data_IF_741408083326
#
_entry.id   IF_741408083326
#
_cell.length_a   1.000
_cell.length_b   1.000
_cell.length_c   1.000
_cell.angle_alpha   90.00
_cell.angle_beta   90.00
_cell.angle_gamma   90.00
#
_symmetry.space_group_name_H-M   'P 1'
#
loop_
_entity.id
_entity.type
_entity.pdbx_description
1 polymer ?
#
# COMPACT_ATOMS: atom_id res chain seq x y z
N UNK A 1 2.78 17.98 -6.14
CA UNK A 1 3.85 17.05 -5.06
C UNK A 1 3.37 15.48 -5.70
N UNK A 2 4.27 14.84 -6.02
CA UNK A 2 4.02 12.70 -6.38
C UNK A 2 2.89 12.69 -5.36
N UNK A 3 1.45 11.79 -5.94
CA UNK A 3 0.61 11.71 -4.86
C UNK A 3 1.04 10.43 -3.83
N UNK A 4 0.75 11.08 -2.78
CA UNK A 4 1.30 9.85 -0.87
C UNK A 4 -0.07 8.88 -1.64
N UNK A 5 0.97 7.95 -1.59
CA UNK A 5 -0.19 6.09 -1.65
C UNK A 5 -0.02 5.94 0.05
N UNK A 6 -1.42 6.01 0.59
CA UNK A 6 -1.30 5.87 2.10
C UNK A 6 -2.33 4.34 2.20
N UNK A 7 -1.47 3.20 2.50
CA UNK A 7 -1.45 1.99 2.81
C UNK A 7 -2.30 1.41 3.42
N UNK A 8 -3.29 0.21 4.41
CA UNK A 8 -3.54 -0.61 5.15
C UNK A 8 -3.60 -1.81 4.36
N UNK A 9 -2.65 -2.89 6.00
CA UNK A 9 -3.19 -4.29 5.84
C UNK A 9 -4.46 -4.30 6.79
N UNK A 10 -5.00 -5.55 5.63
CA UNK A 10 -6.32 -5.64 6.54
C UNK A 10 -6.22 -7.47 7.21
N UNK A 11 -5.07 -7.89 7.27
CA UNK A 11 -5.03 -9.19 7.54
C UNK A 11 -4.70 -9.15 9.48
N UNK A 12 -5.43 -9.59 10.15
CA UNK A 12 -5.35 -9.20 11.89
C UNK A 12 -4.39 -9.80 12.46
N UNK A 13 -3.97 -11.04 11.30
CA UNK A 13 -2.38 -11.94 11.80
C UNK A 13 -0.71 -11.01 11.78
N UNK A 14 -1.61 -9.64 11.09
CA UNK A 14 0.04 -9.20 10.65
C UNK A 14 0.17 -7.63 11.92
N UNK A 15 1.10 -7.59 11.99
CA UNK A 15 1.86 -6.88 13.06
C UNK A 15 1.47 -5.59 12.67
N UNK A 16 1.99 -5.34 11.32
CA UNK A 16 1.56 -4.10 10.20
C UNK A 16 0.15 -3.53 10.04
N UNK A 17 0.06 -2.23 10.89
CA UNK A 17 -1.39 -2.48 10.44
C UNK A 17 -1.48 -0.80 9.48
N UNK A 18 -0.65 0.14 8.80
CA UNK A 18 -0.35 1.02 8.06
C UNK A 18 0.57 1.80 7.59
N UNK A 19 1.32 1.78 6.06
CA UNK A 19 2.34 2.49 5.91
C UNK A 19 1.76 3.22 4.52
N UNK A 20 3.04 4.42 4.20
CA UNK A 20 2.72 5.33 3.19
C UNK A 20 4.21 4.76 2.07
N UNK A 21 3.35 5.26 0.86
CA UNK A 21 4.68 4.87 0.18
C UNK A 21 4.92 5.73 -0.74
N UNK A 22 6.47 6.82 -0.43
CA UNK A 22 6.29 7.74 -1.21
C UNK A 22 7.72 7.39 -2.63
N UNK A 23 7.07 7.59 -3.79
CA UNK A 23 7.38 7.93 -4.87
C UNK A 23 8.30 8.70 -5.63
N UNK A 24 9.71 9.02 -5.79
CA UNK A 24 10.49 9.71 -6.08
C UNK A 24 10.04 10.19 -8.11
N UNK A 25 9.49 9.05 -8.21
CA UNK A 25 8.95 9.59 -9.70
C UNK A 25 7.17 9.71 -9.39
N UNK A 26 7.18 9.75 -10.91
CA UNK A 26 5.09 9.91 -10.92
C UNK A 26 5.24 8.37 -11.19
N UNK A 27 4.01 7.32 -10.02
CA UNK A 27 3.65 6.29 -10.44
C UNK A 27 2.85 6.34 -11.67
N UNK A 28 2.66 4.90 -12.19
CA UNK A 28 1.91 5.08 -13.79
C UNK A 28 0.28 4.43 -13.45
N UNK A 29 -0.71 5.39 -13.75
CA UNK A 29 -2.03 5.47 -14.16
C UNK A 29 -2.50 4.12 -13.65
N UNK A 30 -1.75 2.87 -14.37
CA UNK A 30 -2.42 1.85 -14.43
C UNK A 30 -2.36 1.06 -13.32
N UNK A 31 -1.03 0.99 -12.35
CA UNK A 31 -0.32 0.87 -10.80
C UNK A 31 -1.50 0.81 -9.84
N UNK A 32 -1.79 0.23 -9.37
CA UNK A 32 -2.79 0.45 -7.99
C UNK A 32 -2.38 -0.68 -6.77
N UNK A 33 -3.39 -0.61 -5.63
CA UNK A 33 -2.60 -1.31 -4.10
C UNK A 33 -2.52 -3.13 -4.26
N UNK A 34 -3.14 -3.41 -5.67
CA UNK A 34 -3.27 -4.92 -6.22
C UNK A 34 -1.64 -5.23 -6.22
N UNK A 35 -1.35 -4.35 -6.40
CA UNK A 35 0.63 -4.46 -7.81
C UNK A 35 1.68 -4.61 -6.46
N UNK A 36 1.18 -4.53 -5.09
CA UNK A 36 1.74 -4.32 -4.17
C UNK A 36 1.79 -5.64 -3.25
N UNK A 37 3.05 -6.05 -2.37
CA UNK A 37 2.62 -6.51 -1.34
C UNK A 37 2.79 -6.27 0.18
N UNK A 38 2.01 -6.62 0.78
CA UNK A 38 2.64 -6.21 2.64
C UNK A 38 4.22 -6.30 2.87
N UNK A 39 5.12 -5.44 3.16
CA UNK A 39 6.36 -5.73 3.21
C UNK A 39 6.59 -6.41 4.65
N UNK A 40 5.78 -6.71 5.67
CA UNK A 40 5.25 -7.73 6.86
C UNK A 40 4.87 -8.72 6.20
N UNK A 41 4.15 -9.36 6.52
CA UNK A 41 3.52 -10.71 6.05
C UNK A 41 3.68 -10.74 4.96
N UNK A 42 3.86 -9.99 3.79
CA UNK A 42 3.94 -10.62 1.95
C UNK A 42 2.93 -11.26 1.50
N UNK A 43 1.53 -10.64 2.14
CA UNK A 43 0.34 -10.42 1.39
C UNK A 43 -0.01 -9.75 0.40
N UNK A 44 -0.21 -10.42 -0.91
CA UNK A 44 -0.60 -9.31 -2.03
C UNK A 44 -1.99 -8.45 -1.78
N UNK A 45 -3.10 -10.02 -1.32
CA UNK A 45 -4.38 -9.86 -1.28
C UNK A 45 -5.08 -8.82 0.06
N UNK A 46 -4.50 -8.67 0.64
CA UNK A 46 -4.85 -7.68 2.46
C UNK A 46 -4.11 -6.51 2.02
N UNK A 47 -3.93 -5.27 1.11
CA UNK A 47 -3.43 -4.56 0.88
C UNK A 47 -4.94 -3.16 0.32
N UNK A 48 -5.31 -2.37 1.54
CA UNK A 48 -6.31 -1.33 0.87
C UNK A 48 -5.92 0.09 1.02
N UNK A 49 -6.06 0.89 -0.35
CA UNK A 49 -5.76 2.40 -0.08
C UNK A 49 -6.60 3.08 0.81
N UNK A 50 -6.74 3.93 1.98
CA UNK A 50 -7.30 4.87 2.62
C UNK A 50 -7.26 6.34 2.34
N UNK A 51 -8.16 6.50 1.40
CA UNK A 51 -8.38 7.92 1.30
C UNK A 51 -8.82 9.06 2.95
N UNK A 52 -8.21 9.79 2.85
CA UNK A 52 -7.95 10.66 4.22
C UNK A 52 -9.23 11.90 4.16
#
# INVERSE_FOLDING_TARGET
MPATLEVKCTNDECEMDMFEMHYTYDMPDDVGVSDFQCPYCGGTDCLREIEL
#
